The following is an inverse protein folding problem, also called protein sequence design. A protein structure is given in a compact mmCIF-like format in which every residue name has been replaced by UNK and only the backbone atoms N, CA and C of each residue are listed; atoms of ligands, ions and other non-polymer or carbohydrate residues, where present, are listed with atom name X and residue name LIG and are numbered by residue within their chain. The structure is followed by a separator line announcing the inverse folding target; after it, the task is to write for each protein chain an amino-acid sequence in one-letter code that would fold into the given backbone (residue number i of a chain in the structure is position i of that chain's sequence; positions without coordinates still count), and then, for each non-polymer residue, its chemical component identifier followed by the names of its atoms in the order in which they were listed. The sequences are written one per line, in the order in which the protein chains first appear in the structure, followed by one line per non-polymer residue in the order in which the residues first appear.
data_IF_319901845534
#
_entry.id   IF_319901845534
#
_cell.length_a   1.000
_cell.length_b   1.000
_cell.length_c   1.000
_cell.angle_alpha   90.00
_cell.angle_beta   90.00
_cell.angle_gamma   90.00
#
_symmetry.space_group_name_H-M   'P 1'
#
loop_
_entity.id
_entity.type
_entity.pdbx_description
1 polymer ?
#
# COMPACT_ATOMS: atom_id res chain seq x y z
N UNK A 1 2.62 23.41 -3.65
CA UNK A 1 3.26 22.07 -4.06
C UNK A 1 1.88 21.18 -4.10
N UNK A 2 1.69 20.71 -4.82
CA UNK A 2 0.66 19.29 -4.84
C UNK A 2 1.36 18.63 -4.45
N UNK A 3 0.73 17.14 -3.40
CA UNK A 3 1.66 16.34 -2.66
C UNK A 3 1.19 15.42 -4.17
N UNK A 4 2.71 14.42 -4.06
CA UNK A 4 2.68 12.93 -4.63
C UNK A 4 2.01 11.93 -4.64
N UNK A 5 1.04 11.63 -5.52
CA UNK A 5 0.19 10.43 -4.94
C UNK A 5 0.56 9.13 -5.14
N UNK A 6 0.51 8.16 -4.40
CA UNK A 6 0.83 7.17 -4.63
C UNK A 6 -0.14 5.74 -4.00
N UNK A 7 -0.44 4.89 -4.55
CA UNK A 7 -1.18 3.21 -4.33
C UNK A 7 -0.32 2.53 -4.61
N UNK A 8 -0.71 2.21 -3.33
CA UNK A 8 -0.02 0.62 -2.51
C UNK A 8 -1.19 -0.49 -2.87
N UNK A 9 -0.74 -1.54 -4.40
CA UNK A 9 -1.93 -2.42 -4.66
C UNK A 9 -1.08 -4.03 -4.40
N UNK A 10 -2.16 -4.56 -3.68
CA UNK A 10 -1.66 -5.48 -3.39
C UNK A 10 -3.07 -6.84 -4.01
N UNK A 11 -1.84 -7.27 -4.73
CA UNK A 11 -2.70 -8.70 -5.80
C UNK A 11 -2.22 -10.00 -5.83
N UNK A 12 -2.72 -10.64 -4.51
CA UNK A 12 -2.33 -11.81 -4.55
C UNK A 12 -3.44 -12.59 -4.33
N UNK A 13 -3.61 -13.65 -4.63
CA UNK A 13 -4.68 -14.58 -4.44
C UNK A 13 -4.76 -15.69 -3.53
N UNK A 14 -3.86 -16.19 -3.36
CA UNK A 14 -3.11 -17.48 -2.37
C UNK A 14 -3.40 -16.75 -0.61
N UNK A 15 -3.54 -17.56 0.57
CA UNK A 15 -3.88 -17.32 1.63
C UNK A 15 -2.41 -17.47 2.42
N UNK A 16 -2.10 -18.28 1.94
CA UNK A 16 -0.16 -18.73 2.40
C UNK A 16 0.83 -17.96 1.95
N UNK A 17 0.47 -16.71 1.54
CA UNK A 17 1.71 -15.94 0.63
C UNK A 17 1.63 -14.80 1.54
N UNK A 18 2.59 -14.31 2.04
CA UNK A 18 3.33 -13.08 2.53
C UNK A 18 3.06 -11.33 2.32
N UNK A 19 2.00 -11.62 1.00
CA UNK A 19 1.68 -10.31 0.36
C UNK A 19 1.06 -9.13 1.33
N UNK A 20 0.45 -9.16 2.19
CA UNK A 20 -0.26 -8.13 3.06
C UNK A 20 0.73 -7.93 3.89
N UNK A 21 1.71 -8.29 4.89
CA UNK A 21 2.70 -7.63 5.40
C UNK A 21 4.01 -7.16 4.80
N UNK A 22 4.35 -7.18 3.62
CA UNK A 22 5.28 -6.14 2.45
C UNK A 22 4.43 -4.60 1.81
N UNK A 23 2.86 -5.15 1.96
CA UNK A 23 2.25 -4.13 1.17
C UNK A 23 1.78 -3.09 2.28
N UNK A 24 1.78 -3.45 3.35
CA UNK A 24 1.42 -2.74 4.98
C UNK A 24 2.95 -2.31 5.21
N UNK A 25 3.79 -2.55 5.02
CA UNK A 25 5.02 -2.08 5.40
C UNK A 25 5.35 -0.54 4.38
N UNK A 26 5.59 -0.95 3.24
CA UNK A 26 5.73 -0.15 2.44
C UNK A 26 4.52 0.85 2.37
N UNK A 27 2.95 0.93 2.70
CA UNK A 27 2.02 1.59 2.69
C UNK A 27 2.87 3.04 4.09
N UNK A 28 3.29 1.99 5.06
CA UNK A 28 3.90 2.67 6.29
C UNK A 28 4.88 3.09 6.17
N UNK A 29 5.69 3.11 5.37
CA UNK A 29 6.95 3.64 4.91
C UNK A 29 6.42 5.23 4.24
N UNK A 30 6.03 4.54 3.37
CA UNK A 30 5.42 6.02 2.39
C UNK A 30 4.40 7.12 2.99
N UNK A 31 3.72 6.92 3.92
CA UNK A 31 2.90 7.54 4.65
C UNK A 31 3.39 8.81 5.62
N UNK A 32 5.16 8.31 6.24
CA UNK A 32 5.78 9.19 6.99
C UNK A 32 6.16 10.00 6.47
N UNK A 33 5.48 10.56 5.03
CA UNK A 33 6.51 12.01 4.60
C UNK A 33 5.23 12.61 4.35
N UNK A 34 4.93 13.61 4.68
CA UNK A 34 4.35 15.10 4.68
C UNK A 34 4.03 15.24 3.54
N UNK A 35 4.72 14.93 2.61
CA UNK A 35 4.44 15.33 0.85
C UNK A 35 4.23 14.34 -0.02
N UNK A 36 3.47 13.06 0.43
CA UNK A 36 2.90 12.01 -0.18
C UNK A 36 1.63 11.93 0.79
N UNK A 37 0.61 11.75 -0.62
CA UNK A 37 -0.67 11.52 -0.57
C UNK A 37 -0.55 9.59 -0.59
N UNK A 38 -1.00 8.83 0.11
CA UNK A 38 -0.97 7.81 -0.10
C UNK A 38 -2.14 6.76 0.27
N UNK A 39 -2.49 5.94 -0.73
CA UNK A 39 -3.81 5.02 -0.34
C UNK A 39 -3.03 3.05 -0.51
N UNK A 40 -3.59 2.53 -0.10
CA UNK A 40 -3.55 1.38 0.22
C UNK A 40 -4.70 0.38 -0.64
N UNK A 41 -4.71 -0.35 -1.44
CA UNK A 41 -6.02 -1.55 -2.03
C UNK A 41 -5.50 -2.78 -2.11
N UNK A 42 -5.97 -3.29 -1.11
CA UNK A 42 -6.34 -4.86 -1.39
C UNK A 42 -7.10 -5.52 -2.47
N UNK A 43 -6.73 -5.94 -3.36
CA UNK A 43 -7.78 -6.72 -4.26
C UNK A 43 -8.46 -7.93 -3.95
N UNK A 44 -8.09 -8.39 -2.73
CA UNK A 44 -8.69 -9.82 -2.43
C UNK A 44 -9.49 -9.03 -1.37
N UNK A 45 -9.81 -8.09 -1.04
CA UNK A 45 -10.44 -7.76 0.62
C UNK A 45 -11.56 -6.78 -0.30
N UNK A 46 -11.49 -6.31 -1.38
CA UNK A 46 -12.52 -5.56 -1.91
C UNK A 46 -13.28 -6.44 -3.07
#
# INVERSE_FOLDING_TARGET
MSKLKIAVIIGFTRDSRFGPAPGQWIFELARKREEHDVELLDLKAG
#
